data_IF_301531991931
#
_entry.id   IF_301531991931
#
_cell.length_a   1.000
_cell.length_b   1.000
_cell.length_c   1.000
_cell.angle_alpha   90.00
_cell.angle_beta   90.00
_cell.angle_gamma   90.00
#
_symmetry.space_group_name_H-M   'P 1'
#
loop_
_entity.id
_entity.type
_entity.pdbx_description
1 polymer ?
#
# COMPACT_ATOMS: atom_id res chain seq x y z
N UNK A 1 9.65 12.61 6.25
CA UNK A 1 9.54 11.29 5.94
C UNK A 1 8.61 10.16 6.03
N UNK A 2 7.92 10.14 4.69
CA UNK A 2 7.05 9.09 4.96
C UNK A 2 7.45 7.73 4.77
N UNK A 3 6.31 7.25 5.89
CA UNK A 3 6.65 5.99 6.09
C UNK A 3 5.28 4.78 5.45
N UNK A 4 6.06 3.63 4.62
CA UNK A 4 5.74 3.09 3.91
C UNK A 4 5.53 1.40 4.36
N UNK A 5 4.70 1.08 4.87
CA UNK A 5 3.97 -0.70 4.89
C UNK A 5 2.80 -0.72 4.11
N UNK A 6 3.56 -2.21 3.64
CA UNK A 6 3.33 -3.29 2.46
C UNK A 6 2.53 -4.51 3.01
N UNK A 7 1.23 -4.58 2.51
CA UNK A 7 0.55 -5.65 3.36
C UNK A 7 -0.05 -6.32 1.46
N UNK A 8 1.22 -7.68 1.97
CA UNK A 8 0.71 -8.85 0.96
C UNK A 8 0.89 -10.03 1.23
N UNK A 9 0.23 -11.65 1.30
CA UNK A 9 0.43 -12.20 1.60
C UNK A 9 1.71 -13.04 0.97
N UNK A 10 1.88 -12.39 -0.49
CA UNK A 10 3.13 -12.55 -1.55
C UNK A 10 4.81 -11.96 -1.38
N UNK A 11 5.20 -13.00 -0.71
CA UNK A 11 6.86 -12.41 -0.46
C UNK A 11 7.74 -11.31 -1.89
N UNK A 12 7.49 -12.18 -2.77
CA UNK A 12 8.15 -11.39 -3.96
C UNK A 12 7.80 -10.43 -4.14
N UNK A 13 6.04 -9.45 -4.20
CA UNK A 13 4.95 -8.41 -3.93
C UNK A 13 5.91 -7.41 -2.98
N UNK A 14 6.04 -8.02 -1.64
CA UNK A 14 6.45 -6.81 -0.69
C UNK A 14 8.19 -6.62 -1.06
N UNK A 15 8.70 -7.19 -1.70
CA UNK A 15 9.97 -7.19 -1.99
C UNK A 15 10.55 -6.45 -3.48
N UNK A 16 9.40 -6.45 -4.05
CA UNK A 16 9.92 -5.99 -5.44
C UNK A 16 9.12 -4.01 -5.40
N UNK A 17 8.58 -4.24 -4.52
CA UNK A 17 7.95 -2.70 -4.11
C UNK A 17 8.22 -2.10 -3.19
N UNK A 18 9.35 -2.47 -2.40
CA UNK A 18 10.16 -2.28 -1.02
C UNK A 18 11.21 -1.49 -2.07
N UNK A 19 11.86 -2.27 -3.30
CA UNK A 19 13.09 -1.92 -3.96
C UNK A 19 12.63 -0.39 -4.39
N UNK A 20 11.32 -0.75 -5.64
CA UNK A 20 11.39 0.45 -5.98
C UNK A 20 11.06 2.35 -5.00
N UNK A 21 10.27 1.71 -3.89
CA UNK A 21 9.91 2.93 -3.16
C UNK A 21 11.34 3.29 -2.35
N UNK A 22 12.21 2.44 -2.39
CA UNK A 22 13.63 2.99 -1.27
C UNK A 22 14.10 3.92 -2.38
N UNK A 23 13.76 3.75 -3.80
CA UNK A 23 14.38 4.91 -4.75
C UNK A 23 14.29 6.21 -4.09
N UNK A 24 13.33 6.32 -3.56
CA UNK A 24 13.00 7.96 -2.86
C UNK A 24 13.37 7.95 -1.81
N UNK A 25 14.12 9.05 -1.60
CA UNK A 25 15.00 9.05 -0.39
C UNK A 25 13.74 9.47 1.07
N UNK A 26 12.73 10.42 0.45
CA UNK A 26 11.58 10.95 1.27
C UNK A 26 11.22 9.58 1.69
N UNK A 27 11.12 8.35 2.00
CA UNK A 27 10.37 7.51 1.90
C UNK A 27 11.45 5.80 2.23
N UNK A 28 10.66 5.82 3.44
CA UNK A 28 11.06 4.24 4.74
C UNK A 28 10.01 3.52 4.74
N UNK A 29 10.45 2.45 4.16
CA UNK A 29 9.78 1.01 4.32
C UNK A 29 9.88 0.54 5.72
N UNK A 30 8.65 0.21 6.50
CA UNK A 30 8.36 -0.12 7.48
C UNK A 30 8.33 -2.20 7.45
N UNK A 31 9.06 -2.87 7.96
CA UNK A 31 8.82 -3.76 7.61
C UNK A 31 7.61 -4.39 8.44
N UNK A 32 7.06 -5.14 7.69
CA UNK A 32 5.39 -5.41 7.62
C UNK A 32 5.57 -7.47 8.59
N UNK A 33 6.35 -7.01 9.71
CA UNK A 33 6.35 -8.46 10.57
C UNK A 33 4.85 -8.46 11.11
N UNK A 34 4.43 -9.95 11.71
CA UNK A 34 3.39 -10.27 12.19
C UNK A 34 3.21 -9.60 12.77
N UNK A 35 4.21 -8.78 14.27
CA UNK A 35 4.22 -7.97 15.19
C UNK A 35 3.33 -6.37 14.87
N UNK A 36 3.67 -6.14 13.85
CA UNK A 36 3.39 -4.85 13.47
C UNK A 36 2.05 -4.98 12.43
N UNK A 37 1.75 -6.22 12.01
CA UNK A 37 0.17 -6.25 11.31
C UNK A 37 -0.35 -5.94 12.54
N UNK A 38 -0.35 -6.70 13.63
CA UNK A 38 -1.12 -6.80 15.05
C UNK A 38 -1.42 -5.76 15.91
N UNK A 39 -0.18 -4.48 15.58
CA UNK A 39 -0.29 -2.85 16.35
C UNK A 39 0.05 -1.68 15.41
N UNK A 40 -1.08 -2.52 14.04
CA UNK A 40 -1.37 -1.39 13.20
C UNK A 40 -1.61 -0.10 13.43
N UNK A 41 -2.92 -0.18 14.34
CA UNK A 41 -3.02 1.21 15.58
C UNK A 41 -1.41 2.10 15.69
N UNK A 42 -0.26 1.88 15.93
CA UNK A 42 0.76 2.77 16.37
C UNK A 42 1.36 2.82 15.60
N UNK A 43 1.64 2.74 14.16
CA UNK A 43 2.53 2.85 13.21
C UNK A 43 2.43 4.62 13.24
N UNK A 44 3.51 5.38 13.26
CA UNK A 44 4.07 6.51 12.57
C UNK A 44 2.87 7.38 12.05
N UNK A 45 2.20 8.77 12.38
CA UNK A 45 1.07 9.23 11.62
C UNK A 45 1.23 9.61 10.16
N UNK A 46 2.72 10.08 9.90
CA UNK A 46 2.99 9.93 8.38
C UNK A 46 3.18 8.79 7.90
N UNK A 47 2.27 7.74 7.80
CA UNK A 47 2.72 6.47 7.47
C UNK A 47 1.53 5.90 6.51
N UNK A 48 1.74 5.60 5.01
CA UNK A 48 0.90 4.83 4.13
C UNK A 48 1.03 3.86 4.15
N UNK A 49 -0.21 2.82 3.67
CA UNK A 49 0.00 1.28 3.60
C UNK A 49 -0.78 1.00 2.34
N UNK A 50 0.46 0.45 1.73
CA UNK A 50 -0.05 -0.05 0.59
C UNK A 50 -0.26 -1.67 0.58
N UNK A 51 -1.60 -1.79 0.28
CA UNK A 51 -2.40 -3.33 0.45
C UNK A 51 -2.37 -3.92 -0.87
N UNK A 52 -2.19 -5.57 -0.93
CA UNK A 52 -2.59 -6.17 -2.50
C UNK A 52 -4.03 -6.46 -2.14
N UNK A 53 -4.36 -6.00 -3.47
CA UNK A 53 -6.14 -6.54 -3.34
C UNK A 53 -6.37 -8.08 -3.43
N UNK A 54 -5.64 -8.97 -3.19
CA UNK A 54 -5.23 -10.40 -3.27
C UNK A 54 -5.63 -11.01 -1.88
N UNK A 55 -5.21 -9.83 -0.76
CA UNK A 55 -5.32 -9.99 0.60
C UNK A 55 -6.13 -10.91 1.25
N UNK A 56 -6.54 -11.56 1.72
CA UNK A 56 -7.66 -12.39 2.36
C UNK A 56 -8.32 -11.36 3.67
N UNK A 57 -9.60 -11.13 3.18
CA UNK A 57 -10.69 -10.29 4.21
C UNK A 57 -9.94 -8.96 4.21
N UNK A 58 -9.77 -8.61 3.20
CA UNK A 58 -9.31 -7.02 2.56
C UNK A 58 -10.60 -6.38 2.85
N UNK A 59 -11.77 -6.09 3.14
CA UNK A 59 -12.21 -5.06 2.81
C UNK A 59 -12.31 -4.19 4.43
N UNK A 60 -13.10 -5.49 5.84
CA UNK A 60 -12.48 -5.06 6.86
C UNK A 60 -11.30 -4.65 7.43
N UNK A 61 -9.66 -5.32 6.68
CA UNK A 61 -8.76 -4.35 7.03
C UNK A 61 -8.93 -3.03 6.36
N UNK A 62 -8.95 -2.97 5.35
CA UNK A 62 -9.25 -1.44 4.80
C UNK A 62 -10.10 -0.59 5.62
N UNK A 63 -11.27 -0.61 6.12
CA UNK A 63 -12.10 -0.10 6.70
C UNK A 63 -11.25 0.59 8.20
N UNK A 64 -11.06 -0.61 8.60
CA UNK A 64 -10.26 -0.47 9.81
C UNK A 64 -8.34 0.40 9.87
N UNK A 65 -7.84 0.13 8.76
CA UNK A 65 -6.67 1.25 8.61
C UNK A 65 -6.89 3.04 8.08
N UNK A 66 -7.98 2.92 7.46
CA UNK A 66 -8.42 3.97 6.45
C UNK A 66 -8.87 5.34 7.15
N UNK A 67 -9.65 4.88 8.47
CA UNK A 67 -10.22 5.54 9.48
C UNK A 67 -8.83 6.68 9.98
N UNK A 68 -7.41 6.30 10.01
CA UNK A 68 -6.08 6.44 10.67
C UNK A 68 -5.34 6.59 9.22
N UNK A 69 -4.71 5.89 8.64
CA UNK A 69 -3.89 6.06 7.30
C UNK A 69 -4.35 5.97 6.10
N UNK A 70 -3.48 6.65 5.44
CA UNK A 70 -3.61 6.64 3.72
C UNK A 70 -3.43 5.39 3.31
N UNK A 71 -4.69 4.91 2.56
CA UNK A 71 -4.61 3.40 2.26
C UNK A 71 -4.31 3.68 0.37
N UNK A 72 -3.29 2.95 0.00
CA UNK A 72 -3.22 2.60 -1.38
C UNK A 72 -3.32 1.08 -1.99
N UNK A 73 -4.60 1.01 -3.07
CA UNK A 73 -4.47 -0.55 -3.21
C UNK A 73 -3.58 -0.69 -4.71
N UNK A 74 -2.71 -2.09 -4.52
CA UNK A 74 -2.02 -2.83 -5.17
C UNK A 74 -2.83 -3.73 -6.26
N UNK A 75 -3.01 -3.91 -7.14
CA UNK A 75 -3.31 -5.24 -8.44
C UNK A 75 -2.00 -5.65 -8.85
N UNK A 76 -1.54 -6.81 -8.82
CA UNK A 76 -0.81 -7.38 -9.54
C UNK A 76 -0.89 -7.56 -11.19
N UNK A 77 -2.47 -7.63 -11.41
CA UNK A 77 -2.52 -7.51 -12.83
C UNK A 77 -2.75 -6.09 -13.63
N UNK A 78 -3.26 -6.72 -14.84
CA UNK A 78 -2.86 -5.31 -15.84
C UNK A 78 -4.00 -4.44 -15.98
N UNK A 79 -5.22 -5.15 -15.61
CA UNK A 79 -6.17 -4.21 -15.45
C UNK A 79 -6.69 -3.98 -14.44
N UNK A 80 -6.61 -2.59 -14.21
CA UNK A 80 -7.51 -1.51 -13.20
C UNK A 80 -8.67 -1.81 -12.87
N UNK A 81 -9.58 -2.59 -13.95
CA UNK A 81 -11.06 -3.15 -13.63
C UNK A 81 -11.12 -4.65 -12.91
N UNK A 82 -9.90 -4.69 -12.33
CA UNK A 82 -9.61 -6.05 -11.42
C UNK A 82 -9.59 -5.66 -9.80
N UNK A 83 -9.92 -4.15 -9.27
CA UNK A 83 -9.73 -3.50 -8.40
C UNK A 83 -11.06 -3.07 -8.00
N UNK A 84 -11.57 -3.76 -6.95
CA UNK A 84 -13.34 -3.57 -6.83
C UNK A 84 -13.73 -2.08 -6.76
N UNK A 85 -14.80 -1.72 -7.29
CA UNK A 85 -15.07 -0.21 -7.17
C UNK A 85 -15.30 0.43 -5.77
N UNK A 86 -16.12 -0.61 -4.97
CA UNK A 86 -16.60 -0.32 -3.39
C UNK A 86 -14.85 -0.11 -2.64
N UNK A 87 -13.93 -0.80 -2.81
CA UNK A 87 -12.53 -0.19 -2.54
C UNK A 87 -12.21 0.90 -3.10
N UNK A 88 -12.28 1.03 -4.19
CA UNK A 88 -11.06 2.60 -4.99
C UNK A 88 -12.12 3.61 -4.17
N UNK A 89 -13.64 3.60 -3.89
CA UNK A 89 -13.96 4.42 -2.62
C UNK A 89 -13.21 4.81 -1.82
N UNK A 90 -12.68 4.16 -1.28
CA UNK A 90 -12.53 4.20 0.39
C UNK A 90 -10.76 4.17 0.33
N UNK A 91 -10.05 3.86 -0.66
CA UNK A 91 -8.57 4.01 -0.77
C UNK A 91 -8.68 5.64 -1.22
N UNK A 92 -6.95 5.82 -0.77
CA UNK A 92 -6.72 7.57 -1.51
C UNK A 92 -6.00 7.32 -2.80
N UNK A 93 -5.82 5.87 -3.74
CA UNK A 93 -4.80 6.10 -4.87
C UNK A 93 -4.99 4.17 -5.02
N UNK A 94 -4.47 3.99 -6.14
CA UNK A 94 -4.64 2.60 -6.21
C UNK A 94 -3.19 2.71 -7.68
N UNK A 95 -2.49 1.64 -7.42
CA UNK A 95 -1.94 1.25 -9.38
C UNK A 95 -1.36 0.03 -9.32
N UNK A 96 -0.97 -0.70 -9.92
CA UNK A 96 -0.91 -2.19 -10.57
C UNK A 96 1.07 -2.24 -10.84
N UNK A 97 1.36 -3.74 -10.96
CA UNK A 97 2.34 -4.26 -11.68
C UNK A 97 2.79 -3.32 -12.67
N UNK A 98 2.22 -2.52 -13.64
CA UNK A 98 2.91 -2.13 -14.63
C UNK A 98 2.65 -0.48 -14.76
N UNK A 99 2.59 0.10 -13.37
CA UNK A 99 2.82 1.55 -12.99
C UNK A 99 4.08 1.66 -13.09
N UNK A 100 4.67 2.53 -13.84
CA UNK A 100 6.02 2.97 -13.42
C UNK A 100 6.07 2.98 -12.39
N UNK A 101 7.81 2.68 -11.69
CA UNK A 101 8.35 3.17 -10.76
C UNK A 101 8.12 4.91 -10.63
N UNK A 102 8.38 5.80 -11.17
CA UNK A 102 8.09 6.78 -10.77
C UNK A 102 6.74 7.54 -10.52
N UNK A 103 5.88 6.71 -11.05
CA UNK A 103 4.67 7.07 -10.73
C UNK A 103 3.34 6.46 -9.52
N UNK A 104 4.57 5.15 -9.57
CA UNK A 104 4.01 4.69 -7.59
C UNK A 104 4.84 5.52 -6.88
N UNK A 105 5.66 5.99 -6.75
CA UNK A 105 6.44 7.06 -5.99
C UNK A 105 5.51 8.48 -5.57
N UNK A 106 5.11 8.83 -7.03
CA UNK A 106 3.96 10.37 -7.02
C UNK A 106 2.57 9.86 -6.32
N UNK A 107 2.45 8.36 -6.57
CA UNK A 107 1.54 7.72 -5.93
C UNK A 107 1.32 7.85 -4.92
N UNK A 108 2.42 7.36 -4.04
CA UNK A 108 2.84 7.00 -2.52
C UNK A 108 2.84 8.19 -1.77
N UNK A 109 3.47 9.18 -2.84
CA UNK A 109 3.40 10.60 -2.12
C UNK A 109 2.24 11.62 -1.93
N UNK A 110 1.44 11.32 -2.55
CA UNK A 110 -0.23 12.11 -2.81
C UNK A 110 0.49 12.76 -3.95
N UNK A 111 1.24 13.36 -4.43
CA UNK A 111 0.96 14.37 -5.72
C UNK A 111 0.12 14.05 -6.56
N UNK A 112 -0.62 13.49 -7.06
CA UNK A 112 -2.05 12.86 -8.03
C UNK A 112 -3.07 13.64 -7.73
#
# INVERSE_FOLDING_TARGET
>A
MIHVLILSDIHHIVKSLSIWIRTDPSLCILDATPHLIRNINHLPDNTVIIVDINLVKIEPLIKQISEKYRVILYSGSMEIMDIPCHLQKTSSGFFNAYTSPEEIIKIVLGCI
#
